data_IF_684828741912
#
_entry.id   IF_684828741912
#
_cell.length_a   1.000
_cell.length_b   1.000
_cell.length_c   1.000
_cell.angle_alpha   90.00
_cell.angle_beta   90.00
_cell.angle_gamma   90.00
#
_symmetry.space_group_name_H-M   'P 1'
#
loop_
_entity.id
_entity.type
_entity.pdbx_description
1 polymer ?
#
# COMPACT_ATOMS: atom_id res chain seq x y z
N UNK A 1 -5.72 -3.94 -12.22
CA UNK A 1 -5.10 -5.16 -12.70
C UNK A 1 -6.40 -5.86 -11.89
N UNK A 2 -7.40 -7.19 -13.01
CA UNK A 2 -8.05 -7.89 -12.21
C UNK A 2 -7.49 -9.27 -12.40
N UNK A 3 -7.72 -9.88 -11.38
CA UNK A 3 -7.60 -11.20 -11.03
C UNK A 3 -8.94 -11.96 -11.59
N UNK A 4 -8.94 -12.82 -12.50
CA UNK A 4 -9.92 -14.10 -12.77
C UNK A 4 -11.76 -13.23 -12.52
N UNK A 5 -11.64 -12.12 -12.86
CA UNK A 5 -12.58 -11.02 -12.64
C UNK A 5 -13.46 -10.99 -11.60
N UNK A 6 -12.82 -11.26 -10.42
CA UNK A 6 -13.37 -11.74 -9.53
C UNK A 6 -12.68 -10.25 -8.19
N UNK A 7 -11.74 -10.36 -8.59
CA UNK A 7 -11.24 -9.25 -8.09
C UNK A 7 -10.51 -8.32 -8.61
N UNK A 8 -10.02 -7.06 -7.63
CA UNK A 8 -8.77 -6.48 -8.33
C UNK A 8 -7.41 -5.92 -7.66
N UNK A 9 -6.50 -6.00 -8.17
CA UNK A 9 -5.21 -5.89 -7.01
C UNK A 9 -4.80 -4.83 -7.99
N UNK A 10 -4.24 -3.68 -7.21
CA UNK A 10 -3.13 -2.80 -7.33
C UNK A 10 -1.60 -3.12 -7.91
N UNK A 11 -1.22 -2.86 -9.13
CA UNK A 11 -0.03 -3.27 -9.88
C UNK A 11 1.15 -2.32 -9.08
N UNK A 12 2.19 -2.65 -8.41
CA UNK A 12 3.03 -2.09 -7.63
C UNK A 12 4.25 -2.51 -7.62
N UNK A 13 5.73 -2.24 -7.36
CA UNK A 13 6.54 -2.47 -7.31
C UNK A 13 7.23 -2.41 -5.90
N UNK A 14 8.65 -3.28 -5.47
CA UNK A 14 9.29 -2.86 -4.53
C UNK A 14 10.06 -1.47 -4.84
N UNK A 15 10.83 -0.88 -3.83
CA UNK A 15 11.49 0.45 -4.06
C UNK A 15 12.38 -0.56 -2.54
N UNK A 16 13.66 -0.30 -3.19
CA UNK A 16 14.72 -0.41 -1.62
C UNK A 16 15.08 -1.86 -1.20
N UNK A 17 15.79 -2.38 -0.41
CA UNK A 17 15.80 -3.21 -0.04
C UNK A 17 14.31 -3.65 1.30
N UNK A 18 14.19 -4.57 1.19
CA UNK A 18 12.78 -4.60 2.34
C UNK A 18 12.75 -6.54 2.23
N UNK A 19 12.17 -6.21 3.63
CA UNK A 19 11.18 -7.82 4.13
C UNK A 19 10.41 -7.89 3.92
N UNK A 20 9.89 -8.66 2.93
CA UNK A 20 8.73 -8.82 1.85
C UNK A 20 7.54 -9.68 2.86
N UNK A 21 8.01 -10.19 3.63
CA UNK A 21 7.32 -10.83 4.57
C UNK A 21 6.38 -9.82 5.79
N UNK A 22 6.90 -9.23 5.87
CA UNK A 22 6.44 -7.93 6.75
C UNK A 22 5.40 -6.95 6.64
N UNK A 23 5.16 -7.17 5.05
CA UNK A 23 3.69 -6.80 4.50
C UNK A 23 2.35 -7.68 4.64
N UNK A 24 2.70 -8.94 4.91
CA UNK A 24 1.19 -10.00 4.86
C UNK A 24 0.70 -9.50 5.92
N UNK A 25 -0.80 -9.58 5.47
CA UNK A 25 -2.14 -9.64 6.41
C UNK A 25 -1.84 -8.63 7.17
N UNK A 26 -1.98 -7.66 7.01
CA UNK A 26 -1.95 -6.35 7.90
C UNK A 26 -2.89 -5.16 6.95
N UNK A 27 -3.44 -4.41 7.38
CA UNK A 27 -3.92 -3.01 7.02
C UNK A 27 -3.08 -2.54 6.17
N UNK A 28 -3.00 -2.09 4.69
CA UNK A 28 -2.38 -1.12 4.27
C UNK A 28 -3.36 0.14 3.48
N UNK A 29 -2.38 1.02 3.83
CA UNK A 29 -2.88 2.55 2.85
C UNK A 29 -2.61 2.67 1.75
N UNK A 30 -3.04 4.12 1.08
CA UNK A 30 -1.85 4.49 -0.23
C UNK A 30 -1.43 6.09 0.36
N UNK A 31 -1.01 6.59 0.04
CA UNK A 31 -0.51 7.89 0.60
C UNK A 31 1.14 8.57 -0.57
N UNK A 32 1.07 9.44 -1.20
CA UNK A 32 1.90 10.15 -1.82
C UNK A 32 1.86 11.66 -2.19
N UNK A 33 1.77 11.90 -3.75
CA UNK A 33 1.50 12.75 -4.50
C UNK A 33 1.05 13.15 -5.74
N UNK A 34 0.18 13.81 -6.27
CA UNK A 34 -0.19 13.69 -8.00
C UNK A 34 0.38 15.24 -8.20
N UNK A 35 0.62 15.02 -9.37
CA UNK A 35 0.94 16.45 -10.73
C UNK A 35 -0.42 16.31 -11.13
N UNK A 36 -1.11 17.53 -11.02
CA UNK A 36 -2.30 17.67 -11.24
C UNK A 36 -2.36 19.41 -12.38
N UNK A 37 -3.12 18.94 -13.34
CA UNK A 37 -3.34 20.11 -13.90
C UNK A 37 -4.38 21.22 -14.08
N UNK A 38 -4.54 22.35 -13.46
CA UNK A 38 -5.53 23.10 -13.23
C UNK A 38 -5.57 24.77 -13.91
N UNK A 39 -6.91 25.18 -13.78
CA UNK A 39 -6.87 26.69 -14.49
C UNK A 39 -5.04 27.02 -14.87
N UNK A 40 -4.82 25.90 -15.86
CA UNK A 40 -3.57 26.84 -16.89
C UNK A 40 -2.14 26.45 -15.83
N UNK A 41 -2.44 26.08 -14.91
CA UNK A 41 -1.44 25.73 -14.04
C UNK A 41 -0.64 24.59 -13.63
N UNK A 42 -0.42 23.87 -13.76
CA UNK A 42 0.99 22.70 -13.34
C UNK A 42 1.19 22.95 -11.67
N UNK A 43 0.21 22.30 -10.39
CA UNK A 43 0.30 22.07 -9.16
C UNK A 43 0.39 20.50 -8.70
N UNK A 44 1.41 20.64 -7.85
CA UNK A 44 1.64 19.46 -6.56
C UNK A 44 0.35 19.60 -5.42
N UNK A 45 -0.28 18.20 -5.38
CA UNK A 45 -1.07 17.60 -4.40
C UNK A 45 -0.63 16.63 -3.96
N UNK A 46 -0.75 16.84 -2.43
CA UNK A 46 -0.44 15.42 -1.47
C UNK A 46 -1.88 14.88 -1.24
N UNK A 47 -1.48 13.56 -0.98
CA UNK A 47 -2.84 12.57 -0.82
C UNK A 47 -2.60 11.55 0.37
N UNK A 48 -3.51 11.36 1.03
CA UNK A 48 -3.62 10.60 2.31
C UNK A 48 -4.77 9.72 2.04
N UNK A 49 -4.81 8.47 1.78
CA UNK A 49 -6.09 7.46 2.35
C UNK A 49 -6.28 7.53 3.21
N UNK A 50 -6.30 7.79 4.50
CA UNK A 50 -6.47 8.09 6.06
C UNK A 50 -7.80 6.91 6.64
N UNK A 51 -7.47 5.47 5.55
CA UNK A 51 -8.71 4.29 6.28
C UNK A 51 -7.67 3.25 5.65
N UNK A 52 -8.19 2.06 6.39
CA UNK A 52 -7.60 0.71 5.64
C UNK A 52 -8.12 0.46 4.15
N UNK A 53 -7.22 0.25 3.48
CA UNK A 53 -7.88 0.36 1.81
C UNK A 53 -7.38 -1.09 1.60
N UNK A 54 -6.29 -1.23 1.50
CA UNK A 54 -5.60 -2.60 0.80
C UNK A 54 -4.96 -3.39 1.64
N UNK A 55 -4.62 -5.23 1.17
CA UNK A 55 -4.11 -5.86 2.17
C UNK A 55 -3.19 -6.70 1.15
N UNK A 56 -2.18 -7.16 1.23
CA UNK A 56 -1.29 -8.53 0.80
C UNK A 56 -2.00 -9.27 1.66
N UNK A 57 -3.13 -10.17 1.22
CA UNK A 57 -3.11 -11.75 1.77
C UNK A 57 -2.05 -13.08 1.77
N UNK A 58 -1.84 -13.55 3.03
CA UNK A 58 -1.05 -14.82 2.45
C UNK A 58 -2.18 -15.69 2.24
N UNK A 59 -1.42 -16.76 1.96
CA UNK A 59 -2.27 -18.24 1.16
C UNK A 59 -2.13 -18.80 2.79
N UNK A 60 -3.04 -19.97 2.50
CA UNK A 60 -3.31 -20.57 3.85
C UNK A 60 -2.37 -21.79 3.26
N UNK A 61 -1.76 -22.26 4.43
CA UNK A 61 -1.06 -23.19 4.43
C UNK A 61 -1.04 -24.33 3.22
N UNK A 62 -2.65 -24.88 2.84
CA UNK A 62 -2.78 -26.39 2.13
C UNK A 62 -2.09 -25.23 0.53
N UNK A 63 -2.29 -24.10 0.29
CA UNK A 63 -2.30 -23.43 -1.15
C UNK A 63 -0.58 -23.22 -0.91
N UNK A 64 0.27 -23.21 0.22
CA UNK A 64 1.74 -22.91 -0.31
C UNK A 64 2.43 -23.17 1.24
N UNK A 65 2.11 -24.56 0.57
CA UNK A 65 3.34 -26.29 1.87
C UNK A 65 4.33 -25.64 1.90
N UNK A 66 5.36 -24.69 1.16
CA UNK A 66 6.72 -24.74 1.27
C UNK A 66 6.88 -23.19 2.19
N UNK A 67 6.02 -22.51 2.28
CA UNK A 67 5.74 -21.13 3.37
C UNK A 67 6.80 -21.21 4.61
N UNK A 68 6.99 -22.09 5.07
CA UNK A 68 7.55 -22.36 6.37
C UNK A 68 9.04 -22.87 6.12
N UNK A 69 9.28 -23.57 5.04
CA UNK A 69 10.63 -24.01 4.51
C UNK A 69 11.48 -23.12 3.76
N UNK A 70 11.00 -21.94 3.29
CA UNK A 70 12.27 -20.96 3.10
C UNK A 70 11.37 -20.61 1.51
N UNK A 71 10.51 -20.48 1.66
CA UNK A 71 9.59 -19.46 0.26
C UNK A 71 10.20 -18.36 -0.35
N UNK A 72 10.45 -18.57 -1.44
CA UNK A 72 11.01 -16.95 -2.42
C UNK A 72 9.81 -16.56 -2.26
N UNK A 73 9.18 -15.15 -2.14
CA UNK A 73 8.35 -14.12 -2.70
C UNK A 73 8.27 -13.93 -3.99
N UNK A 74 7.59 -14.29 -4.88
CA UNK A 74 7.73 -13.43 -6.20
C UNK A 74 7.19 -12.11 -6.27
N UNK A 75 7.77 -10.72 -6.30
CA UNK A 75 6.90 -9.50 -6.09
C UNK A 75 6.15 -9.27 -6.60
N UNK A 76 6.10 -9.92 -8.34
CA UNK A 76 4.92 -9.60 -9.04
C UNK A 76 4.09 -10.36 -8.85
N UNK A 77 3.84 -11.22 -8.63
CA UNK A 77 2.59 -12.19 -7.82
C UNK A 77 2.29 -12.18 -6.46
N UNK A 78 3.19 -12.14 -5.82
CA UNK A 78 2.82 -12.04 -4.40
C UNK A 78 2.67 -11.12 -3.37
N UNK A 79 3.05 -9.98 -3.80
CA UNK A 79 2.94 -8.54 -3.32
C UNK A 79 2.12 -7.35 -4.13
N UNK A 80 1.08 -7.95 -4.68
CA UNK A 80 -0.11 -6.99 -5.15
C UNK A 80 -1.12 -7.20 -4.23
N UNK A 81 -1.41 -5.52 -3.63
CA UNK A 81 -2.12 -6.17 -3.13
C UNK A 81 -3.42 -5.95 -3.32
N UNK A 82 -4.38 -6.72 -2.93
CA UNK A 82 -5.67 -6.55 -2.81
C UNK A 82 -6.55 -5.35 -2.73
N UNK A 83 -7.16 -4.85 -3.33
CA UNK A 83 -8.44 -3.66 -3.27
C UNK A 83 -9.67 -3.81 -3.63
N UNK A 84 -10.60 -4.63 -3.84
CA UNK A 84 -11.73 -4.71 -3.95
C UNK A 84 -12.06 -5.85 -5.19
N UNK A 85 -13.49 -5.85 -4.65
CA UNK A 85 -14.12 -6.68 -5.52
C UNK A 85 -14.19 -6.90 -6.76
N UNK A 86 -15.00 -7.25 -7.75
CA UNK A 86 -15.29 -7.50 -9.26
C UNK A 86 -16.08 -5.93 -9.52
N UNK A 87 -16.00 -5.26 -10.07
CA UNK A 87 -16.73 -4.08 -10.32
C UNK A 87 -16.12 -3.09 -10.12
N UNK A 88 -14.90 -2.71 -9.42
CA UNK A 88 -14.04 -1.54 -9.03
C UNK A 88 -13.10 -1.08 -9.72
N UNK A 89 -13.14 -1.73 -10.71
CA UNK A 89 -12.44 -1.79 -11.83
C UNK A 89 -11.80 -0.25 -12.42
N UNK A 90 -10.49 0.38 -12.46
CA UNK A 90 -10.78 1.74 -12.81
C UNK A 90 -10.99 2.72 -11.78
N UNK A 91 -11.75 2.16 -10.59
CA UNK A 91 -12.25 3.25 -9.76
C UNK A 91 -10.94 3.75 -8.37
N UNK A 92 -10.17 2.97 -8.65
CA UNK A 92 -9.08 3.68 -8.01
C UNK A 92 -8.52 4.83 -8.03
N UNK A 93 -7.82 5.41 -9.22
CA UNK A 93 -7.50 6.72 -9.66
C UNK A 93 -8.99 8.04 -9.46
N UNK A 94 -10.45 6.96 -9.46
CA UNK A 94 -11.33 8.31 -9.07
C UNK A 94 -11.39 8.47 -7.73
N UNK A 95 -11.23 7.21 -6.74
CA UNK A 95 -11.34 7.15 -5.67
C UNK A 95 -10.14 8.52 -4.94
N UNK A 96 -9.07 8.44 -5.95
CA UNK A 96 -7.64 9.24 -5.41
C UNK A 96 -8.17 10.66 -5.64
N UNK A 97 -8.72 10.94 -6.68
CA UNK A 97 -9.09 12.29 -7.33
C UNK A 97 -10.60 13.18 -6.57
N UNK A 98 -11.15 12.22 -5.92
CA UNK A 98 -11.93 13.02 -4.71
C UNK A 98 -11.65 12.85 -3.71
N UNK A 99 -10.63 12.47 -3.40
CA UNK A 99 -9.67 12.69 -1.81
C UNK A 99 -9.27 13.77 -1.87
N UNK A 100 -8.19 14.19 -3.37
CA UNK A 100 -7.77 15.00 -3.63
C UNK A 100 -8.38 16.38 -3.95
N UNK A 101 -9.59 16.32 -3.84
CA UNK A 101 -10.32 17.30 -4.59
C UNK A 101 -10.57 18.00 -5.97
N UNK A 102 -9.90 16.57 -6.96
CA UNK A 102 -9.64 17.24 -8.35
C UNK A 102 -10.94 16.61 -9.35
N UNK A 103 -10.49 16.78 -10.56
CA UNK A 103 -10.92 15.62 -11.29
C UNK A 103 -10.08 15.16 -11.69
N UNK A 104 -10.70 13.43 -12.19
CA UNK A 104 -9.45 12.51 -12.47
C UNK A 104 -9.07 12.93 -13.67
N UNK A 105 -9.42 13.19 -14.71
CA UNK A 105 -8.97 14.02 -16.23
C UNK A 105 -7.71 15.18 -15.80
N UNK A 106 -7.74 16.16 -14.79
CA UNK A 106 -6.74 16.97 -14.28
C UNK A 106 -5.23 16.25 -13.62
N UNK A 107 -5.46 15.08 -13.68
CA UNK A 107 -4.38 14.27 -12.94
C UNK A 107 -3.31 13.76 -14.41
N UNK A 108 -2.12 14.31 -14.35
CA UNK A 108 -0.70 14.39 -15.23
C UNK A 108 -0.13 13.07 -14.85
N UNK A 109 -0.30 12.80 -13.35
CA UNK A 109 1.33 11.61 -12.93
C UNK A 109 0.75 11.72 -11.52
N UNK A 110 1.41 10.57 -10.62
CA UNK A 110 1.41 10.47 -9.34
C UNK A 110 2.97 9.81 -8.76
N UNK A 111 3.14 9.95 -7.70
CA UNK A 111 3.94 9.04 -7.13
C UNK A 111 3.15 8.59 -5.67
N UNK A 112 2.78 7.37 -5.76
CA UNK A 112 2.00 6.44 -4.61
C UNK A 112 2.73 5.56 -3.89
N UNK A 113 2.31 5.59 -2.70
CA UNK A 113 3.34 4.25 -1.95
C UNK A 113 2.27 3.63 -1.00
N UNK A 114 2.56 2.72 -1.22
CA UNK A 114 1.90 1.80 0.22
C UNK A 114 2.31 2.20 1.85
N UNK A 115 1.72 2.22 2.45
CA UNK A 115 1.98 2.17 4.09
C UNK A 115 1.47 1.49 4.72
N UNK A 116 1.67 1.33 6.06
CA UNK A 116 1.59 0.03 7.17
C UNK A 116 0.76 1.74 8.13
N UNK A 117 -0.80 1.21 8.35
CA UNK A 117 -1.24 1.88 9.26
C UNK A 117 -1.31 1.97 10.48
N UNK A 118 -0.63 0.42 10.88
CA UNK A 118 -0.70 0.13 12.34
C UNK A 118 0.08 1.09 13.16
N UNK A 119 -0.54 1.72 14.36
CA UNK A 119 0.30 2.99 15.52
C UNK A 119 1.13 2.06 15.67
N UNK A 120 2.19 2.83 16.45
CA UNK A 120 3.56 2.78 17.16
C UNK A 120 2.51 2.45 18.54
N UNK A 121 3.24 1.17 19.03
CA UNK A 121 3.01 0.31 20.62
C UNK A 121 4.19 0.71 21.14
N UNK A 122 3.80 0.81 22.30
CA UNK A 122 5.00 0.39 23.80
C UNK A 122 4.43 -1.09 24.65
N UNK A 123 5.70 -1.86 24.44
CA UNK A 123 5.23 -3.07 25.34
C UNK A 123 6.12 -3.83 25.45
N UNK A 124 6.05 -5.25 26.66
CA UNK A 124 7.27 -5.80 27.46
C UNK A 124 6.70 -5.42 28.78
N UNK A 125 7.37 -6.58 29.62
CA UNK A 125 6.93 -6.47 31.07
C UNK A 125 6.63 -5.26 31.55
N UNK A 126 8.07 -5.00 31.20
CA UNK A 126 7.94 -3.63 32.03
C UNK A 126 7.93 -2.05 30.97
N UNK A 127 6.87 -2.31 30.19
CA UNK A 127 6.85 -0.80 28.77
C UNK A 127 8.20 -1.11 27.93
N UNK A 128 9.44 -1.48 27.74
CA UNK A 128 10.59 -1.28 27.86
C UNK A 128 11.00 -1.30 26.23
N UNK A 129 9.92 -1.83 25.03
CA UNK A 129 10.29 -1.71 24.11
C UNK A 129 9.28 -0.67 23.42
N UNK A 130 9.38 -0.15 21.78
CA UNK A 130 8.83 0.32 20.84
C UNK A 130 8.47 -0.32 19.67
N UNK A 131 7.78 -0.24 19.69
CA UNK A 131 7.51 -0.96 17.83
C UNK A 131 6.35 -0.09 17.43
N UNK A 132 7.17 0.52 15.99
CA UNK A 132 6.39 1.46 15.34
C UNK A 132 6.73 1.09 13.87
N UNK A 133 6.04 1.58 12.69
CA UNK A 133 6.53 1.20 11.51
C UNK A 133 7.47 2.17 11.02
N UNK A 134 8.07 2.10 10.38
CA UNK A 134 9.23 3.24 9.36
C UNK A 134 10.35 3.44 10.61
N UNK A 135 10.65 2.90 11.56
CA UNK A 135 11.78 3.00 12.67
C UNK A 135 12.96 3.30 12.02
N UNK A 136 13.47 2.29 11.02
CA UNK A 136 13.94 2.05 9.88
C UNK A 136 13.78 3.15 8.50
N UNK A 137 13.64 3.76 8.45
CA UNK A 137 14.98 4.61 8.26
C UNK A 137 14.92 6.09 9.53
N UNK A 138 13.88 6.44 9.58
CA UNK A 138 13.20 7.71 10.70
C UNK A 138 14.00 7.87 12.10
N UNK A 139 14.20 7.09 12.72
CA UNK A 139 14.93 7.11 13.94
C UNK A 139 16.61 7.26 13.60
N UNK A 140 16.94 7.20 12.81
CA UNK A 140 18.81 7.68 12.66
C UNK A 140 18.36 8.78 11.73
N UNK A 141 17.28 9.74 11.37
CA UNK A 141 17.12 11.31 10.85
C UNK A 141 17.08 12.24 11.62
N UNK A 142 17.27 12.06 13.05
CA UNK A 142 16.99 12.72 14.34
C UNK A 142 18.41 12.88 14.81
#
# INVERSE_FOLDING_TARGET
>A
MSVNGAYVKLNVERYGGMILSTWFDRPLSVAGRMIVHKNGKILEKLVDIDRDLVMIPSLAIHMNRDINGGYHYNVQKDMLPLYSGSGEKGNFMRMLAEEAEIRPEDILGHDLFLYNRMPGTIWGSRNEFVSSPRLDDLQCAF
#
